data_IF_339425586745
#
_entry.id   IF_339425586745
#
_cell.length_a   1.000
_cell.length_b   1.000
_cell.length_c   1.000
_cell.angle_alpha   90.00
_cell.angle_beta   90.00
_cell.angle_gamma   90.00
#
_symmetry.space_group_name_H-M   'P 1'
#
loop_
_entity.id
_entity.type
_entity.pdbx_description
1 polymer ?
#
# COMPACT_ATOMS: atom_id res chain seq x y z
N UNK A 1 -29.16 -17.45 31.51
CA UNK A 1 -28.37 -18.22 30.71
C UNK A 1 -27.60 -17.44 29.99
N UNK A 2 -26.63 -18.32 29.86
CA UNK A 2 -25.23 -17.91 29.25
C UNK A 2 -25.52 -17.22 27.54
N UNK A 3 -24.62 -15.89 27.52
CA UNK A 3 -24.80 -15.06 26.46
C UNK A 3 -24.35 -15.81 24.92
N UNK A 4 -23.66 -16.56 25.03
CA UNK A 4 -22.80 -17.32 23.88
C UNK A 4 -22.31 -16.61 22.85
N UNK A 5 -21.55 -15.67 22.92
CA UNK A 5 -21.28 -14.82 21.85
C UNK A 5 -20.01 -15.27 21.54
N UNK A 6 -19.44 -16.08 22.30
CA UNK A 6 -18.16 -17.31 21.59
C UNK A 6 -18.22 -18.51 23.15
N UNK A 7 -17.77 -19.49 22.46
CA UNK A 7 -17.51 -20.94 23.08
C UNK A 7 -16.99 -20.39 24.91
N UNK A 8 -16.07 -19.65 24.61
CA UNK A 8 -15.66 -19.10 26.37
C UNK A 8 -16.21 -18.04 26.74
N UNK A 9 -17.52 -17.72 26.22
CA UNK A 9 -18.51 -16.27 27.01
C UNK A 9 -19.41 -17.16 28.06
N UNK A 10 -18.51 -16.36 28.84
CA UNK A 10 -19.45 -16.88 30.48
C UNK A 10 -20.56 -15.92 31.02
N UNK A 11 -20.74 -14.48 30.56
CA UNK A 11 -21.78 -13.61 30.77
C UNK A 11 -22.89 -14.51 30.84
N UNK A 12 -23.47 -14.46 32.07
CA UNK A 12 -25.28 -14.33 31.77
C UNK A 12 -26.59 -13.37 31.58
N UNK A 13 -27.01 -13.87 30.48
CA UNK A 13 -28.46 -12.28 29.87
C UNK A 13 -29.67 -13.65 30.04
N UNK A 14 -30.53 -12.31 29.55
CA UNK A 14 -31.97 -12.96 28.86
C UNK A 14 -32.13 -14.08 27.73
N UNK A 15 -33.20 -14.61 27.85
CA UNK A 15 -33.20 -15.53 26.32
C UNK A 15 -33.34 -14.55 24.70
N UNK A 16 -34.05 -13.33 25.23
CA UNK A 16 -34.22 -12.82 23.97
C UNK A 16 -32.65 -12.11 23.24
N UNK A 17 -31.80 -11.78 24.96
CA UNK A 17 -30.30 -11.57 24.25
C UNK A 17 -29.57 -12.42 23.25
N UNK A 18 -29.67 -13.77 24.18
CA UNK A 18 -28.93 -15.37 24.02
C UNK A 18 -29.80 -15.37 22.13
N UNK A 19 -30.87 -15.26 21.72
CA UNK A 19 -31.31 -15.05 20.61
C UNK A 19 -30.50 -14.14 19.59
N UNK A 20 -30.89 -13.05 19.96
CA UNK A 20 -30.22 -11.84 18.86
C UNK A 20 -28.68 -12.47 18.93
N UNK A 21 -27.67 -12.76 19.70
CA UNK A 21 -26.37 -12.68 19.55
C UNK A 21 -26.06 -13.88 18.51
N UNK A 22 -27.19 -15.43 18.74
CA UNK A 22 -26.64 -16.07 17.62
C UNK A 22 -27.06 -15.69 16.29
N UNK A 23 -28.29 -14.50 16.46
CA UNK A 23 -28.61 -14.67 15.06
C UNK A 23 -27.50 -13.34 13.99
N UNK A 24 -26.95 -12.89 15.24
CA UNK A 24 -25.37 -12.02 14.42
C UNK A 24 -24.23 -13.01 14.38
N UNK A 25 -24.20 -13.99 15.08
CA UNK A 25 -22.73 -15.15 14.94
C UNK A 25 -23.37 -15.71 13.56
N UNK A 26 -24.55 -16.08 13.32
CA UNK A 26 -24.89 -16.48 12.13
C UNK A 26 -24.67 -16.32 10.64
N UNK A 27 -25.04 -14.49 10.87
CA UNK A 27 -24.61 -13.07 9.90
C UNK A 27 -22.79 -12.70 9.97
N UNK A 28 -21.99 -13.46 11.13
CA UNK A 28 -20.96 -12.72 10.93
C UNK A 28 -20.32 -12.98 9.61
N UNK A 29 -20.38 -13.77 8.69
CA UNK A 29 -20.03 -14.18 7.75
C UNK A 29 -19.55 -12.75 6.37
N UNK A 30 -21.02 -12.09 7.06
CA UNK A 30 -21.91 -11.62 6.03
C UNK A 30 -21.36 -9.95 6.77
N UNK A 31 -21.01 -10.08 7.75
CA UNK A 31 -20.71 -8.76 8.62
C UNK A 31 -19.28 -8.66 8.78
N UNK A 32 -18.45 -8.78 8.64
CA UNK A 32 -16.76 -8.91 8.38
C UNK A 32 -16.86 -7.03 8.05
N UNK A 33 -16.03 -6.78 9.24
CA UNK A 33 -15.44 -5.41 8.96
C UNK A 33 -13.52 -5.66 8.62
N UNK A 34 -14.12 -5.12 6.81
CA UNK A 34 -12.91 -5.31 6.22
C UNK A 34 -11.68 -4.60 6.50
N UNK A 35 -11.86 -3.56 7.39
CA UNK A 35 -10.79 -2.72 7.71
C UNK A 35 -9.43 -3.54 8.79
N UNK A 36 -9.61 -4.59 9.43
CA UNK A 36 -9.10 -5.74 10.14
C UNK A 36 -8.05 -6.38 8.98
N UNK A 37 -8.51 -6.47 7.62
CA UNK A 37 -7.23 -6.79 6.90
C UNK A 37 -6.71 -5.24 5.89
N UNK A 38 -6.74 -4.10 6.15
CA UNK A 38 -6.50 -3.31 5.15
C UNK A 38 -4.96 -2.11 6.49
N UNK A 39 -4.04 -2.54 5.26
CA UNK A 39 -3.09 -1.86 6.17
C UNK A 39 -3.32 -0.33 6.81
N UNK A 40 -4.15 -0.05 6.29
CA UNK A 40 -4.85 1.91 5.94
C UNK A 40 -5.16 2.22 4.65
N UNK A 41 -5.22 3.70 4.60
CA UNK A 41 -5.81 3.84 3.28
C UNK A 41 -5.30 3.48 2.19
N UNK A 42 -3.73 3.52 1.82
CA UNK A 42 -2.48 3.32 0.78
C UNK A 42 -2.63 1.39 0.58
N UNK A 43 -3.63 0.53 1.55
CA UNK A 43 -3.81 -0.51 1.01
C UNK A 43 -3.81 -1.17 -0.71
N UNK A 44 -3.03 -1.86 -1.02
CA UNK A 44 -2.86 -2.25 -2.35
C UNK A 44 -3.93 -3.29 -3.03
N UNK A 45 -4.60 -3.34 -4.19
CA UNK A 45 -5.20 -4.48 -4.74
C UNK A 45 -4.40 -5.23 -4.60
N UNK A 46 -5.37 -6.94 -4.46
CA UNK A 46 -4.09 -8.42 -5.10
C UNK A 46 -3.53 -7.67 -6.37
N UNK A 47 -1.82 -8.44 -6.15
CA UNK A 47 -1.13 -8.34 -7.24
C UNK A 47 -0.50 -6.72 -7.59
N UNK A 48 -0.61 -5.67 -6.43
CA UNK A 48 0.57 -4.59 -6.13
C UNK A 48 1.16 -4.46 -5.04
N UNK A 49 1.57 -3.68 -4.83
CA UNK A 49 2.66 -3.31 -4.09
C UNK A 49 2.61 -1.99 -3.56
N UNK A 50 3.46 -1.97 -2.84
CA UNK A 50 3.88 -0.49 -2.36
C UNK A 50 5.22 0.20 -2.94
N UNK A 51 5.38 1.17 -4.23
CA UNK A 51 6.25 1.40 -4.80
C UNK A 51 7.62 1.77 -4.11
N UNK A 52 7.60 2.35 -2.73
CA UNK A 52 8.63 2.47 -1.89
C UNK A 52 9.94 3.34 -2.82
N UNK A 53 9.62 4.07 -3.39
CA UNK A 53 10.19 5.51 -4.07
C UNK A 53 10.94 5.64 -2.49
N UNK A 54 10.25 6.15 -1.65
CA UNK A 54 11.09 6.94 -0.17
C UNK A 54 10.26 6.00 0.86
N UNK A 55 10.28 6.00 2.02
CA UNK A 55 9.76 5.54 3.13
C UNK A 55 8.51 6.25 3.00
N UNK A 56 8.01 6.71 2.24
CA UNK A 56 6.85 7.57 2.13
C UNK A 56 6.06 7.44 1.35
N UNK A 57 6.88 6.99 0.41
CA UNK A 57 6.13 6.53 -1.26
C UNK A 57 4.82 5.23 -1.27
N UNK A 58 3.76 5.75 -0.93
CA UNK A 58 2.47 4.55 -1.16
C UNK A 58 2.27 4.16 -2.20
N UNK A 59 2.27 4.29 -3.16
CA UNK A 59 1.97 4.44 -4.30
C UNK A 59 1.93 2.92 -4.91
N UNK A 60 1.01 2.08 -5.60
CA UNK A 60 0.65 0.75 -5.17
C UNK A 60 0.87 0.50 -7.07
N UNK A 61 1.74 -0.38 -6.76
CA UNK A 61 2.81 -0.76 -8.38
C UNK A 61 3.17 -1.94 -8.39
N UNK A 62 3.02 -2.86 -9.66
CA UNK A 62 3.39 -4.16 -9.73
C UNK A 62 4.78 -4.61 -8.98
N UNK A 63 5.00 -5.89 -8.74
CA UNK A 63 5.92 -6.32 -7.91
C UNK A 63 7.17 -5.83 -8.93
N UNK A 64 7.95 -6.29 -10.12
CA UNK A 64 8.79 -6.01 -10.70
C UNK A 64 9.19 -4.50 -10.88
N UNK A 65 8.34 -3.24 -10.93
CA UNK A 65 8.74 -1.80 -10.53
C UNK A 65 8.68 -1.31 -9.14
N UNK A 66 8.49 -1.93 -8.35
CA UNK A 66 9.05 -1.94 -7.38
C UNK A 66 10.45 -2.73 -7.09
N UNK A 67 11.14 -3.68 -7.47
CA UNK A 67 12.02 -3.94 -8.05
C UNK A 67 13.06 -2.86 -8.54
N UNK A 68 12.62 -2.61 -9.76
CA UNK A 68 13.27 -1.24 -10.26
C UNK A 68 13.66 0.03 -9.74
N UNK A 69 12.58 0.50 -8.69
CA UNK A 69 12.66 1.53 -8.03
C UNK A 69 14.07 1.29 -7.50
N UNK A 70 13.32 0.15 -6.24
CA UNK A 70 14.46 0.00 -5.55
C UNK A 70 15.74 -0.39 -6.41
N UNK A 71 16.08 -0.63 -7.04
CA UNK A 71 17.76 -0.58 -7.75
C UNK A 71 18.23 0.39 -8.20
N UNK A 72 16.95 1.17 -9.06
CA UNK A 72 16.94 2.90 -9.20
C UNK A 72 17.40 3.76 -7.61
N UNK A 73 17.09 3.30 -6.53
CA UNK A 73 17.16 3.86 -5.29
C UNK A 73 19.11 3.52 -5.11
N UNK A 74 19.52 2.53 -5.55
CA UNK A 74 21.00 1.58 -5.15
C UNK A 74 21.90 2.59 -6.17
N UNK A 75 21.66 2.70 -7.55
CA UNK A 75 22.66 3.85 -7.98
C UNK A 75 22.35 4.96 -8.04
N UNK A 76 21.28 5.52 -7.20
CA UNK A 76 21.28 6.77 -6.98
C UNK A 76 22.23 7.82 -7.18
N UNK A 77 23.45 7.56 -5.77
CA UNK A 77 24.50 8.27 -5.92
C UNK A 77 25.53 8.28 -7.07
N UNK A 78 25.64 6.65 -7.91
CA UNK A 78 26.62 6.07 -9.16
C UNK A 78 25.88 7.35 -10.55
N UNK A 79 24.84 7.63 -10.52
CA UNK A 79 24.03 8.20 -11.33
C UNK A 79 24.16 10.11 -11.10
N UNK A 80 24.79 10.47 -10.50
CA UNK A 80 24.85 11.81 -10.19
C UNK A 80 26.75 12.54 -10.67
N UNK A 81 26.64 13.62 -11.10
CA UNK A 81 28.04 14.20 -11.33
C UNK A 81 28.71 14.38 -10.30
N UNK A 82 28.23 14.50 -8.88
CA UNK A 82 29.32 14.24 -8.06
C UNK A 82 28.06 14.33 -6.80
N UNK A 83 28.68 13.54 -5.74
CA UNK A 83 28.28 12.81 -4.70
C UNK A 83 26.81 14.22 -3.66
N UNK A 84 27.62 15.30 -3.63
CA UNK A 84 27.02 16.55 -3.23
C UNK A 84 26.25 17.17 -4.06
N UNK A 85 26.11 16.73 -5.12
CA UNK A 85 25.09 17.82 -6.67
C UNK A 85 24.12 16.52 -7.01
N UNK A 86 23.01 16.95 -6.87
CA UNK A 86 21.73 16.05 -7.30
C UNK A 86 21.82 16.08 -8.70
N UNK A 87 22.55 17.02 -9.46
CA UNK A 87 22.43 17.04 -11.18
C UNK A 87 22.73 15.47 -11.43
N UNK A 88 22.20 14.94 -12.72
CA UNK A 88 22.34 13.53 -13.29
C UNK A 88 23.29 14.02 -13.85
N UNK A 89 23.98 12.76 -14.34
CA UNK A 89 25.03 12.64 -15.39
C UNK A 89 24.10 12.77 -16.79
N UNK A 90 24.94 13.06 -18.17
CA UNK A 90 24.36 12.56 -19.22
C UNK A 90 23.69 11.54 -19.45
N UNK A 91 22.30 11.69 -19.82
CA UNK A 91 21.28 10.46 -20.83
C UNK A 91 20.99 9.97 -19.33
N UNK A 92 20.53 10.55 -17.90
CA UNK A 92 19.88 10.26 -17.02
C UNK A 92 19.33 11.64 -16.53
N UNK A 93 17.71 11.89 -15.90
CA UNK A 93 17.05 12.56 -15.35
C UNK A 93 16.73 12.45 -14.27
N UNK A 94 15.75 13.53 -13.34
CA UNK A 94 14.93 13.14 -12.66
C UNK A 94 14.00 11.73 -12.20
N UNK A 95 13.70 11.37 -11.78
CA UNK A 95 12.93 10.12 -11.49
C UNK A 95 11.09 11.06 -11.76
N UNK A 96 11.34 11.39 -11.00
CA UNK A 96 10.18 12.97 -10.04
C UNK A 96 9.16 11.69 -9.70
N UNK A 97 9.21 10.95 -9.16
CA UNK A 97 7.78 10.27 -8.75
C UNK A 97 6.75 10.95 -8.09
N UNK A 98 7.39 12.07 -7.27
CA UNK A 98 6.85 12.60 -6.26
C UNK A 98 7.63 14.10 -6.09
N UNK A 99 7.14 15.71 -5.67
CA UNK A 99 8.46 16.33 -5.07
C UNK A 99 9.04 16.16 -4.36
N UNK A 100 10.46 16.23 -4.87
CA UNK A 100 11.47 16.26 -3.87
C UNK A 100 11.95 14.92 -4.39
N UNK A 101 11.71 14.13 -5.51
CA UNK A 101 12.64 12.66 -5.22
C UNK A 101 13.36 12.89 -6.90
N UNK A 102 14.84 13.41 -6.63
CA UNK A 102 16.05 13.29 -7.86
C UNK A 102 16.82 12.29 -7.42
N UNK A 103 15.99 10.99 -7.54
CA UNK A 103 16.82 9.70 -8.01
C UNK A 103 16.95 10.07 -9.96
N UNK A 104 18.71 9.61 -9.97
CA UNK A 104 18.84 9.60 -11.24
C UNK A 104 18.72 8.27 -12.09
N UNK A 105 17.35 9.03 -13.12
CA UNK A 105 17.26 7.70 -13.66
C UNK A 105 16.90 7.69 -15.46
N UNK A 106 16.67 6.83 -15.96
CA UNK A 106 16.40 6.91 -17.78
C UNK A 106 14.96 8.18 -17.91
N UNK A 107 15.04 8.95 -18.65
CA UNK A 107 13.58 9.33 -19.44
C UNK A 107 12.87 8.52 -19.42
N UNK A 108 13.01 7.33 -19.74
CA UNK A 108 11.93 6.49 -19.77
C UNK A 108 11.47 5.77 -18.69
N UNK A 109 11.94 5.45 -17.50
CA UNK A 109 11.84 5.47 -16.14
C UNK A 109 10.65 6.27 -15.83
N UNK A 110 11.37 8.01 -15.77
CA UNK A 110 10.45 9.43 -15.26
C UNK A 110 9.45 9.23 -15.94
N UNK A 111 9.21 8.97 -17.15
CA UNK A 111 7.72 8.33 -17.80
C UNK A 111 6.90 7.24 -17.25
N UNK A 112 7.57 6.10 -16.80
CA UNK A 112 6.84 5.28 -15.95
C UNK A 112 6.58 5.85 -14.65
N UNK A 113 7.27 6.31 -13.67
CA UNK A 113 6.51 7.34 -12.82
C UNK A 113 5.48 8.03 -12.73
N UNK A 114 5.72 8.55 -13.76
CA UNK A 114 4.58 9.46 -13.96
C UNK A 114 3.21 9.14 -14.70
N UNK A 115 3.41 7.87 -15.23
CA UNK A 115 2.14 6.60 -15.59
C UNK A 115 2.01 6.11 -14.29
N UNK A 116 2.41 5.67 -13.08
CA UNK A 116 2.34 5.02 -12.34
C UNK A 116 1.15 5.96 -11.74
N UNK A 117 1.89 7.59 -11.01
CA UNK A 117 0.68 8.16 -10.50
C UNK A 117 -0.49 8.81 -11.36
N UNK A 118 -0.61 8.75 -11.98
CA UNK A 118 -1.71 9.06 -13.19
C UNK A 118 -2.94 7.58 -12.66
N UNK A 119 -2.00 6.38 -12.13
CA UNK A 119 -3.08 5.26 -11.68
C UNK A 119 -2.92 4.79 -10.24
N UNK A 120 -2.44 5.88 -9.79
CA UNK A 120 -2.43 5.34 -8.02
C UNK A 120 -4.11 5.42 -7.53
N UNK A 121 -5.11 5.52 -8.12
CA UNK A 121 -6.39 5.44 -7.46
C UNK A 121 -6.78 4.01 -7.75
N UNK A 122 -6.63 3.96 -9.10
CA UNK A 122 -6.90 2.62 -9.82
C UNK A 122 -6.34 1.11 -9.15
N UNK A 123 -5.33 1.35 -8.29
CA UNK A 123 -5.19 0.47 -7.68
C UNK A 123 -4.58 0.56 -6.14
N UNK A 124 -5.36 1.34 -5.67
CA UNK A 124 -6.18 0.68 -4.12
C UNK A 124 -6.89 0.03 -4.10
N UNK A 125 -7.01 -0.99 -3.17
CA UNK A 125 -7.88 -1.90 -2.81
C UNK A 125 -9.18 -1.21 -2.10
N UNK A 126 -9.22 0.10 -1.44
CA UNK A 126 -10.27 1.12 -1.35
C UNK A 126 -9.88 2.26 -1.41
N UNK A 127 -10.42 2.78 -2.39
CA UNK A 127 -9.76 4.70 -2.48
C UNK A 127 -9.89 5.34 -1.54
#
# INVERSE_FOLDING_TARGET
MWREATAADHVCVSGQVRQQVREDNLAASSRTNPARLLYGPNTCKEGYVWREADEKDWLCVSPQVREQVRDDNAQAVARRVSPSDDTCLQGFVWREAFPGDHVCVTGQTRAQALSDNSQATSRLLKP
#
